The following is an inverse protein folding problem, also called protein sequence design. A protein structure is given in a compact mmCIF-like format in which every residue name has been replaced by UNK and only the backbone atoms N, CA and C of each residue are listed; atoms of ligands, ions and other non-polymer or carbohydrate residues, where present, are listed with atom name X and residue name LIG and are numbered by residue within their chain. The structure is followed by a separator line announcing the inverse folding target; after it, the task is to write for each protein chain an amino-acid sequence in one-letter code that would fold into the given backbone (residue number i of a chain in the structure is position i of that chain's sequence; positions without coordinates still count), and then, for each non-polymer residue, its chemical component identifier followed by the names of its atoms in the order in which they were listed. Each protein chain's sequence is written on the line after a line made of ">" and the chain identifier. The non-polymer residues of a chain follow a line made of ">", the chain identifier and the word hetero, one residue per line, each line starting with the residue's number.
data_IF_405180331959
#
_entry.id   IF_405180331959
#
_cell.length_a   1.000
_cell.length_b   1.000
_cell.length_c   1.000
_cell.angle_alpha   90.00
_cell.angle_beta   90.00
_cell.angle_gamma   90.00
#
_symmetry.space_group_name_H-M   'P 1'
#
loop_
_entity.id
_entity.type
_entity.pdbx_description
1 polymer ?
#
# COMPACT_ATOMS: atom_id res chain seq x y z
N UNK A 1 16.04 18.52 -16.60
CA UNK A 1 14.97 19.40 -17.10
C UNK A 1 13.85 20.30 -16.31
N UNK A 2 12.94 19.93 -16.34
CA UNK A 2 12.26 21.79 -15.93
C UNK A 2 11.11 21.43 -14.94
N UNK A 3 10.71 21.81 -14.13
CA UNK A 3 9.33 21.83 -12.99
C UNK A 3 8.61 22.85 -13.54
N UNK A 4 7.36 22.34 -13.34
CA UNK A 4 6.45 23.46 -13.42
C UNK A 4 6.16 23.87 -12.13
N UNK A 5 6.20 25.19 -11.94
CA UNK A 5 6.11 26.04 -10.60
C UNK A 5 4.58 26.77 -10.71
N UNK A 6 3.64 26.39 -10.10
CA UNK A 6 2.50 27.57 -10.36
C UNK A 6 1.79 27.51 -8.63
N UNK A 7 2.04 29.29 -8.27
CA UNK A 7 0.82 29.73 -7.41
C UNK A 7 -0.55 29.67 -7.74
N UNK A 8 -1.56 28.99 -6.86
CA UNK A 8 -2.84 29.07 -7.20
C UNK A 8 -3.16 29.84 -6.32
N UNK A 9 -2.35 30.71 -5.50
CA UNK A 9 -3.87 31.72 -4.59
C UNK A 9 -3.82 32.78 -5.37
N UNK A 10 -4.33 33.72 -4.48
CA UNK A 10 -4.85 35.00 -5.13
C UNK A 10 -3.78 36.45 -4.94
N UNK A 11 -2.82 36.25 -3.88
CA UNK A 11 -1.29 36.67 -3.58
C UNK A 11 -0.17 36.10 -3.52
N UNK A 12 0.42 37.04 -3.78
CA UNK A 12 2.54 36.98 -4.63
C UNK A 12 2.54 35.49 -2.82
N UNK A 13 3.75 35.05 -3.56
CA UNK A 13 3.95 33.83 -2.80
C UNK A 13 5.36 34.13 -3.03
N UNK A 14 6.21 33.86 -1.80
CA UNK A 14 7.53 33.31 -2.42
C UNK A 14 7.53 31.39 -2.33
N UNK A 15 8.22 30.62 -3.56
CA UNK A 15 7.97 29.24 -3.40
C UNK A 15 9.22 29.10 -3.30
N UNK A 16 10.14 28.24 -2.41
CA UNK A 16 10.95 27.31 -2.26
C UNK A 16 10.99 25.86 -3.11
N UNK A 17 12.18 25.84 -3.86
CA UNK A 17 12.29 24.75 -4.37
C UNK A 17 13.51 23.80 -4.03
N UNK A 18 13.56 22.56 -3.61
CA UNK A 18 14.62 21.86 -3.19
C UNK A 18 14.68 20.32 -3.40
N UNK A 19 15.61 19.80 -3.00
CA UNK A 19 15.15 17.94 -3.28
C UNK A 19 15.76 17.43 -2.22
N UNK A 20 15.33 16.60 -1.69
CA UNK A 20 15.49 15.82 -0.83
C UNK A 20 15.56 14.05 -0.85
N UNK A 21 16.14 13.39 0.21
CA UNK A 21 16.64 12.05 -0.32
C UNK A 21 14.74 11.31 -0.56
N UNK A 22 14.68 10.27 -0.73
CA UNK A 22 13.43 9.65 -0.75
C UNK A 22 13.94 8.70 0.28
N UNK A 23 12.87 8.33 0.98
CA UNK A 23 12.34 6.97 1.57
C UNK A 23 11.31 6.49 2.01
N UNK A 24 11.36 5.72 3.11
CA UNK A 24 9.93 5.03 3.46
C UNK A 24 9.18 5.26 4.89
N UNK A 25 7.93 4.66 4.94
CA UNK A 25 7.60 4.60 6.31
C UNK A 25 7.93 3.64 7.24
N UNK A 26 7.29 3.29 7.98
CA UNK A 26 7.48 2.23 9.12
C UNK A 26 6.55 1.19 8.65
N UNK A 27 5.40 1.61 7.91
CA UNK A 27 4.60 0.72 6.59
C UNK A 27 4.80 0.33 5.64
N UNK A 28 6.00 0.90 4.61
CA UNK A 28 7.05 0.89 3.75
C UNK A 28 6.26 1.65 2.01
N UNK A 29 5.46 2.69 3.05
CA UNK A 29 5.23 3.50 1.83
C UNK A 29 6.62 4.57 1.63
N UNK A 30 6.36 5.31 0.42
CA UNK A 30 7.23 5.73 0.05
C UNK A 30 7.07 7.26 0.56
N UNK A 31 7.66 8.30 0.73
CA UNK A 31 7.92 9.51 1.00
C UNK A 31 9.42 10.14 1.76
N UNK A 32 9.28 11.38 1.47
CA UNK A 32 10.59 12.13 1.51
C UNK A 32 10.92 13.02 2.68
N UNK A 33 12.56 12.95 2.46
CA UNK A 33 12.59 13.37 4.09
C UNK A 33 12.63 14.87 4.17
N UNK A 34 12.85 15.20 5.42
CA UNK A 34 13.02 16.65 5.53
C UNK A 34 13.75 17.48 5.06
N UNK A 35 13.87 18.83 5.14
CA UNK A 35 14.73 19.90 4.63
C UNK A 35 15.70 19.95 5.40
N UNK A 36 15.29 19.98 6.78
CA UNK A 36 16.57 19.66 7.52
C UNK A 36 17.12 18.34 7.62
N UNK A 37 17.42 17.40 7.22
CA UNK A 37 17.84 16.50 6.73
C UNK A 37 19.11 16.26 5.46
N UNK A 38 19.98 15.88 6.54
CA UNK A 38 21.24 15.34 5.18
C UNK A 38 21.20 14.54 4.31
N UNK A 39 21.07 14.90 3.15
CA UNK A 39 20.90 14.11 1.84
C UNK A 39 22.12 13.17 1.83
N UNK A 40 21.77 11.81 2.03
CA UNK A 40 23.10 10.82 2.14
C UNK A 40 23.13 10.00 0.37
N UNK A 41 21.70 9.90 0.11
CA UNK A 41 21.17 9.30 -1.32
C UNK A 41 21.06 10.59 -2.26
N UNK A 42 20.22 10.00 -3.28
CA UNK A 42 20.02 10.53 -4.51
C UNK A 42 19.40 12.16 -4.54
N UNK A 43 19.42 12.32 -3.10
CA UNK A 43 18.58 13.69 -3.01
C UNK A 43 20.04 14.62 -3.40
N UNK A 44 20.89 14.34 -3.29
CA UNK A 44 22.44 14.99 -3.23
C UNK A 44 22.25 15.21 -5.46
N UNK A 45 21.86 14.25 -5.85
CA UNK A 45 22.17 13.82 -6.94
C UNK A 45 21.69 15.23 -8.52
N UNK A 46 20.86 15.48 -7.02
CA UNK A 46 19.12 16.59 -7.86
C UNK A 46 19.94 17.89 -7.37
N UNK A 47 20.08 18.77 -8.36
CA UNK A 47 20.13 20.06 -8.23
C UNK A 47 19.51 21.15 -8.76
N UNK A 48 18.84 22.45 -8.47
CA UNK A 48 17.92 22.75 -9.06
C UNK A 48 18.82 24.45 -9.54
N UNK A 49 18.29 25.23 -10.45
CA UNK A 49 18.50 26.33 -10.79
C UNK A 49 18.19 27.83 -10.10
N UNK A 50 17.39 27.26 -9.41
CA UNK A 50 16.62 28.57 -8.32
C UNK A 50 15.87 27.85 -7.14
N UNK A 51 16.30 28.18 -6.09
CA UNK A 51 15.77 27.15 -4.64
C UNK A 51 14.41 28.58 -4.53
N UNK A 52 14.68 29.87 -4.98
CA UNK A 52 13.77 30.39 -4.58
C UNK A 52 12.56 30.71 -5.44
N UNK A 53 11.34 31.05 -5.86
CA UNK A 53 10.85 31.87 -6.53
C UNK A 53 9.78 32.65 -6.04
N UNK A 54 9.35 33.98 -6.52
CA UNK A 54 8.38 34.64 -6.07
C UNK A 54 7.52 34.94 -7.35
N UNK A 55 6.45 34.86 -6.78
CA UNK A 55 5.08 34.17 -7.75
C UNK A 55 3.96 35.20 -7.84
N UNK A 56 3.56 36.07 -8.40
CA UNK A 56 2.29 36.98 -8.33
C UNK A 56 0.81 35.77 -8.25
N UNK A 57 -0.35 36.50 -7.97
CA UNK A 57 -1.18 35.46 -7.77
C UNK A 57 -1.47 34.72 -8.86
N UNK A 58 -2.02 33.52 -8.75
CA UNK A 58 -2.14 32.55 -10.49
C UNK A 58 -0.95 32.57 -11.67
N UNK A 59 0.02 33.14 -10.95
CA UNK A 59 1.37 33.39 -11.54
C UNK A 59 2.16 31.95 -11.42
N UNK A 60 2.92 31.62 -12.62
CA UNK A 60 3.51 30.19 -12.77
C UNK A 60 5.50 30.44 -13.40
N UNK A 61 5.86 29.67 -13.00
CA UNK A 61 7.28 29.38 -13.41
C UNK A 61 7.82 27.91 -13.66
N UNK A 62 9.32 28.05 -14.57
CA UNK A 62 9.82 26.79 -14.96
C UNK A 62 11.28 27.13 -14.40
N UNK A 63 11.47 25.72 -13.57
CA UNK A 63 12.69 26.04 -12.19
C UNK A 63 13.46 24.92 -13.32
N UNK A 64 14.01 24.69 -13.75
CA UNK A 64 15.21 24.28 -14.27
C UNK A 64 16.10 23.45 -13.45
N UNK A 65 16.45 22.02 -13.38
CA UNK A 65 16.94 20.79 -12.61
C UNK A 65 17.79 19.88 -13.43
N UNK A 66 19.28 19.34 -12.89
CA UNK A 66 20.26 18.51 -13.32
C UNK A 66 20.55 17.28 -12.16
N UNK A 67 19.99 16.60 -12.42
CA UNK A 67 20.61 14.91 -12.36
C UNK A 67 21.83 14.59 -12.47
N UNK A 68 22.82 14.58 -11.48
CA UNK A 68 24.31 14.21 -11.76
C UNK A 68 24.59 12.69 -10.71
N UNK A 69 24.27 12.03 -11.81
CA UNK A 69 24.27 10.54 -11.17
C UNK A 69 25.91 10.33 -11.03
N UNK A 70 26.50 9.98 -9.56
CA UNK A 70 27.85 9.27 -9.42
C UNK A 70 28.43 8.95 -10.45
N UNK A 71 29.61 8.60 -10.57
CA UNK A 71 30.00 7.39 -11.67
C UNK A 71 30.22 5.92 -11.14
N UNK A 72 30.21 5.57 -9.64
CA UNK A 72 30.47 4.80 -8.76
C UNK A 72 29.04 3.98 -7.89
N UNK A 73 27.93 4.99 -8.68
CA UNK A 73 26.60 4.57 -8.06
C UNK A 73 26.44 2.96 -8.43
N UNK A 74 25.73 2.64 -7.20
CA UNK A 74 25.12 0.94 -7.37
C UNK A 74 24.10 0.77 -8.62
N UNK A 75 23.76 -0.56 -9.29
CA UNK A 75 23.21 -0.25 -10.02
C UNK A 75 22.11 -0.69 -9.24
N UNK A 76 20.94 -0.52 -9.76
CA UNK A 76 19.34 -0.32 -8.88
C UNK A 76 18.76 1.37 -9.49
N UNK A 77 17.40 1.38 -8.01
CA UNK A 77 16.85 2.51 -8.36
C UNK A 77 16.96 3.11 -7.18
N UNK A 78 17.31 4.59 -7.13
CA UNK A 78 17.27 5.50 -6.16
C UNK A 78 16.28 6.65 -6.32
N UNK A 79 16.54 6.77 -5.08
CA UNK A 79 14.82 7.68 -4.66
C UNK A 79 15.29 8.70 -4.36
N UNK A 80 15.04 10.21 -5.06
CA UNK A 80 15.12 11.08 -4.67
C UNK A 80 13.65 11.95 -4.36
N UNK A 81 13.39 12.99 -3.79
CA UNK A 81 12.23 13.67 -4.03
C UNK A 81 12.23 15.35 -4.68
N UNK A 82 12.14 15.76 -5.18
CA UNK A 82 11.49 17.30 -5.81
C UNK A 82 10.46 17.34 -4.78
N UNK A 83 11.02 19.01 -3.88
CA UNK A 83 9.63 19.44 -3.04
C UNK A 83 9.71 21.06 -3.37
N UNK A 84 7.95 21.28 -3.47
CA UNK A 84 8.22 22.59 -3.48
C UNK A 84 7.58 23.09 -2.43
N UNK A 85 7.84 24.16 -1.59
CA UNK A 85 7.06 24.71 -0.24
C UNK A 85 6.98 25.69 -0.11
N UNK A 86 5.87 26.52 -0.05
CA UNK A 86 5.23 27.58 0.19
C UNK A 86 6.39 28.13 1.46
N UNK A 87 7.54 28.97 1.15
CA UNK A 87 7.90 30.14 2.27
C UNK A 87 7.01 30.98 3.15
N UNK A 88 6.93 29.86 4.58
CA UNK A 88 6.41 31.22 5.46
C UNK A 88 7.06 32.63 6.42
N UNK A 89 6.81 33.33 5.99
CA UNK A 89 7.36 34.92 7.22
C UNK A 89 7.20 34.47 7.86
N UNK A 90 8.10 33.76 9.18
CA UNK A 90 8.08 33.52 10.56
C UNK A 90 7.27 35.24 10.90
N UNK A 91 6.15 35.60 11.61
CA UNK A 91 5.29 36.46 12.03
C UNK A 91 6.22 36.54 13.46
N UNK A 92 6.39 37.57 13.85
CA UNK A 92 7.13 38.23 15.06
C UNK A 92 6.45 38.33 15.90
N UNK A 93 4.78 37.88 16.07
CA UNK A 93 3.98 38.49 16.70
C UNK A 93 3.89 36.74 17.70
N UNK A 94 4.36 36.90 18.86
CA UNK A 94 3.88 35.65 20.00
C UNK A 94 2.55 35.60 20.60
N UNK A 95 1.88 35.27 19.31
CA UNK A 95 0.07 35.13 19.55
C UNK A 95 0.60 33.32 19.01
N UNK A 96 -0.07 32.50 20.70
CA UNK A 96 -0.16 30.96 20.19
C UNK A 96 -1.18 30.32 19.23
N UNK A 97 -0.38 30.70 17.72
CA UNK A 97 -1.76 30.09 17.35
C UNK A 97 -0.76 28.57 16.04
N UNK A 98 -1.72 27.88 15.84
CA UNK A 98 -1.17 26.68 14.85
C UNK A 98 -0.64 27.12 13.32
N UNK A 99 0.80 27.03 13.13
CA UNK A 99 1.03 27.27 11.70
C UNK A 99 0.95 26.01 10.85
N UNK A 100 -0.13 26.30 10.20
CA UNK A 100 0.46 25.03 8.76
C UNK A 100 0.91 25.25 7.87
N UNK A 101 2.25 24.88 7.29
CA UNK A 101 2.94 24.47 6.51
C UNK A 101 2.60 23.13 5.42
N UNK A 102 2.22 23.38 4.33
CA UNK A 102 1.83 22.93 3.01
C UNK A 102 2.90 22.10 2.43
N UNK A 103 3.70 21.30 1.66
CA UNK A 103 4.63 20.87 0.80
C UNK A 103 4.14 19.82 0.27
N UNK A 104 4.23 20.21 -1.69
CA UNK A 104 3.95 19.07 -2.53
C UNK A 104 5.56 18.84 -2.62
N UNK A 105 5.49 17.18 -2.87
CA UNK A 105 6.59 16.27 -3.24
C UNK A 105 6.02 15.60 -4.28
N UNK A 106 7.65 15.61 -5.35
CA UNK A 106 6.96 14.75 -6.39
C UNK A 106 8.25 13.71 -6.11
N UNK A 107 8.15 12.53 -6.49
CA UNK A 107 9.09 11.26 -6.00
C UNK A 107 9.92 11.57 -7.47
N UNK A 108 11.27 11.12 -7.31
CA UNK A 108 12.19 10.74 -8.84
C UNK A 108 12.48 9.57 -8.26
N UNK A 109 12.42 9.00 -9.33
CA UNK A 109 12.93 7.34 -9.49
C UNK A 109 13.83 7.05 -10.57
N UNK A 110 15.53 7.28 -9.67
CA UNK A 110 16.47 7.24 -10.61
C UNK A 110 17.26 6.11 -10.83
N UNK A 111 17.07 5.30 -12.02
CA UNK A 111 17.32 3.86 -11.84
C UNK A 111 19.10 3.73 -13.14
N UNK A 112 19.86 3.67 -12.01
CA UNK A 112 21.30 3.11 -12.89
C UNK A 112 21.56 1.81 -13.10
N UNK A 113 21.80 2.07 -14.67
CA UNK A 113 21.75 0.81 -15.59
C UNK A 113 22.52 -0.30 -15.07
N UNK A 114 22.11 -1.60 -15.30
CA UNK A 114 23.41 -3.05 -15.12
C UNK A 114 22.52 -4.28 -14.70
N UNK A 115 22.49 -4.39 -13.77
CA UNK A 115 21.96 -6.01 -13.63
C UNK A 115 20.74 -5.83 -12.69
N UNK A 116 19.65 -5.33 -13.18
CA UNK A 116 18.16 -5.29 -13.00
C UNK A 116 17.06 -6.14 -12.34
N UNK A 117 16.65 -6.19 -11.09
CA UNK A 117 16.05 -7.37 -11.20
C UNK A 117 14.72 -7.19 -10.18
N UNK A 118 13.27 -7.77 -10.26
CA UNK A 118 12.50 -7.88 -9.54
C UNK A 118 12.38 -9.25 -8.60
N UNK A 119 12.38 -8.93 -7.29
CA UNK A 119 11.78 -9.98 -6.76
C UNK A 119 11.35 -10.07 -5.21
N UNK A 120 9.93 -10.34 -6.01
CA UNK A 120 8.68 -9.70 -4.22
C UNK A 120 8.60 -10.71 -3.72
N UNK A 121 8.41 -11.14 -2.92
CA UNK A 121 7.96 -11.96 -1.90
C UNK A 121 6.61 -12.00 -0.63
N UNK A 122 6.32 -12.91 -0.23
CA UNK A 122 5.21 -12.76 1.09
C UNK A 122 5.84 -13.20 2.37
N UNK A 123 6.36 -12.53 2.63
CA UNK A 123 7.35 -12.96 4.45
C UNK A 123 6.18 -12.81 5.23
N UNK A 124 5.03 -12.21 5.30
CA UNK A 124 3.96 -12.53 6.90
C UNK A 124 2.52 -12.79 5.73
N UNK A 125 1.63 -13.44 6.46
CA UNK A 125 0.36 -13.92 5.83
C UNK A 125 -0.78 -14.36 7.28
N UNK A 126 -0.90 -13.64 8.34
CA UNK A 126 -1.58 -14.11 9.41
C UNK A 126 -3.11 -13.59 8.80
N UNK A 127 -4.25 -14.05 9.67
CA UNK A 127 -5.43 -14.08 9.70
C UNK A 127 -5.80 -14.32 11.16
N UNK A 128 -6.55 -13.12 11.71
CA UNK A 128 -6.80 -13.30 12.89
C UNK A 128 -8.08 -13.02 12.90
N UNK A 129 -9.44 -13.49 13.74
CA UNK A 129 -10.63 -13.58 13.39
C UNK A 129 -11.10 -13.71 14.77
N UNK A 130 -12.21 -12.35 15.17
CA UNK A 130 -12.49 -11.64 16.09
C UNK A 130 -14.47 -12.21 15.90
N UNK A 131 -15.01 -12.15 16.96
CA UNK A 131 -16.71 -12.45 16.89
C UNK A 131 -17.57 -11.53 16.16
N UNK A 132 -16.64 -10.59 15.49
CA UNK A 132 -17.35 -9.09 14.69
C UNK A 132 -16.30 -8.89 13.66
N UNK A 133 -14.86 -9.21 13.41
CA UNK A 133 -14.02 -8.72 12.32
C UNK A 133 -13.08 -10.01 12.05
N UNK A 134 -12.67 -9.93 10.63
CA UNK A 134 -11.41 -10.85 10.60
C UNK A 134 -10.64 -10.01 10.10
N UNK A 135 -9.49 -9.46 10.92
CA UNK A 135 -8.01 -8.83 9.99
C UNK A 135 -7.13 -9.97 9.61
N UNK A 136 -6.81 -9.30 7.94
CA UNK A 136 -5.65 -10.00 7.71
C UNK A 136 -4.03 -9.52 7.62
N UNK A 137 -3.56 -9.33 7.94
CA UNK A 137 -1.79 -9.36 7.99
C UNK A 137 -1.19 -9.65 7.37
N UNK A 138 -0.69 -8.50 6.09
CA UNK A 138 -0.01 -9.29 5.22
C UNK A 138 1.41 -8.11 5.17
N UNK A 139 2.72 -8.78 5.05
CA UNK A 139 4.04 -8.08 4.68
C UNK A 139 4.34 -9.16 3.57
N UNK A 140 4.29 -7.91 2.57
CA UNK A 140 5.58 -8.37 1.15
C UNK A 140 7.48 -7.42 1.37
N UNK A 141 7.94 -8.20 1.02
CA UNK A 141 9.41 -7.87 0.94
C UNK A 141 9.67 -8.00 -0.65
N UNK A 142 10.11 -6.71 -1.16
CA UNK A 142 10.86 -6.43 -2.56
C UNK A 142 12.50 -6.42 -2.25
N UNK A 143 12.89 -8.22 -2.20
CA UNK A 143 14.58 -8.19 -2.52
C UNK A 143 15.24 -7.81 -3.87
N UNK A 144 14.36 -7.22 -4.76
CA UNK A 144 15.24 -6.98 -5.92
C UNK A 144 15.35 -5.54 -5.78
N UNK A 145 16.44 -4.77 -6.64
CA UNK A 145 16.99 -3.34 -6.75
C UNK A 145 16.33 -2.21 -7.53
N UNK A 146 15.06 -2.78 -7.98
CA UNK A 146 13.96 -1.77 -8.56
C UNK A 146 13.03 -1.80 -7.75
N UNK A 147 12.05 -0.90 -7.88
CA UNK A 147 10.42 -1.19 -7.48
C UNK A 147 9.62 -1.74 -8.45
N UNK A 148 8.68 -2.41 -8.22
CA UNK A 148 7.09 -2.96 -8.80
C UNK A 148 5.99 -2.59 -8.15
N UNK A 149 5.38 -2.65 -9.03
CA UNK A 149 3.66 -2.70 -9.08
C UNK A 149 3.56 -4.36 -8.88
N UNK A 150 3.18 -4.23 -7.72
CA UNK A 150 2.35 -5.35 -7.46
C UNK A 150 0.80 -5.58 -7.12
N UNK A 151 0.00 -6.67 -8.02
CA UNK A 151 -1.12 -6.88 -7.38
C UNK A 151 -1.19 -7.64 -5.97
N UNK A 152 -1.54 -7.42 -5.31
CA UNK A 152 -2.19 -7.98 -4.18
C UNK A 152 -3.45 -8.92 -4.45
N UNK A 153 -4.13 -9.79 -4.47
CA UNK A 153 -5.14 -10.39 -4.07
C UNK A 153 -5.50 -11.56 -2.91
N UNK A 154 -6.68 -10.99 -2.43
CA UNK A 154 -6.92 -11.65 -1.28
C UNK A 154 -8.27 -12.15 -1.43
N UNK A 155 -8.77 -13.27 -1.24
CA UNK A 155 -10.00 -14.25 -1.31
C UNK A 155 -10.20 -15.07 -0.18
N UNK A 156 -11.20 -14.76 0.15
CA UNK A 156 -12.11 -15.83 1.27
C UNK A 156 -13.26 -16.87 0.71
N UNK A 157 -13.44 -18.39 0.64
CA UNK A 157 -13.85 -18.83 0.10
C UNK A 157 -14.75 -19.58 1.23
N UNK A 158 -15.90 -19.84 0.93
CA UNK A 158 -16.97 -20.73 1.79
C UNK A 158 -16.72 -22.19 1.66
N UNK A 159 -17.37 -22.93 2.51
CA UNK A 159 -16.64 -24.46 2.66
C UNK A 159 -17.07 -25.27 1.45
N UNK A 160 -18.22 -24.86 0.44
CA UNK A 160 -18.74 -25.12 -0.78
C UNK A 160 -17.61 -24.31 -1.98
N UNK A 161 -16.34 -23.65 -1.58
CA UNK A 161 -15.29 -22.96 -2.40
C UNK A 161 -15.84 -21.62 -3.15
N UNK A 162 -17.63 -21.57 -2.85
CA UNK A 162 -17.58 -19.77 -3.53
C UNK A 162 -16.84 -18.41 -2.62
N UNK A 163 -16.59 -17.78 -3.48
CA UNK A 163 -16.15 -16.24 -2.76
C UNK A 163 -16.71 -15.77 -2.00
N UNK A 164 -16.71 -15.49 -0.86
CA UNK A 164 -17.41 -14.44 -0.16
C UNK A 164 -16.76 -12.89 0.26
N UNK A 165 -15.81 -13.13 -0.13
CA UNK A 165 -15.39 -12.07 0.44
C UNK A 165 -13.37 -12.23 -0.62
N UNK A 166 -13.31 -10.81 -1.39
CA UNK A 166 -12.16 -10.60 -2.39
C UNK A 166 -11.64 -8.71 -1.87
N UNK A 167 -10.47 -9.33 -1.57
CA UNK A 167 -10.17 -7.40 -1.24
C UNK A 167 -8.49 -7.71 -2.14
N UNK A 168 -7.76 -6.74 -2.19
CA UNK A 168 -6.16 -6.19 -2.85
C UNK A 168 -6.65 -4.79 -3.45
N UNK A 169 -5.55 -5.02 -4.55
CA UNK A 169 -5.24 -4.04 -5.53
C UNK A 169 -3.84 -4.19 -5.58
N UNK A 170 -3.23 -2.83 -7.01
CA UNK A 170 -2.21 -2.71 -7.09
C UNK A 170 -1.14 -2.21 -5.87
N UNK A 171 0.17 -1.98 -5.41
CA UNK A 171 0.91 -1.48 -4.75
C UNK A 171 1.97 -1.39 -4.84
N UNK A 172 2.91 -0.21 -5.00
CA UNK A 172 4.13 -0.25 -5.21
C UNK A 172 4.83 -0.65 -4.10
N UNK A 173 6.21 -0.93 -4.78
CA UNK A 173 6.79 -1.57 -3.74
C UNK A 173 7.85 -1.19 -3.82
N UNK A 174 8.82 -0.71 -3.01
CA UNK A 174 10.06 0.04 -3.43
C UNK A 174 11.31 -1.19 -3.04
N UNK A 175 12.60 -0.43 -3.78
CA UNK A 175 13.24 -1.43 -4.28
C UNK A 175 13.80 -1.74 -2.70
N UNK A 176 14.36 -2.98 -2.54
CA UNK A 176 14.77 -3.37 -0.94
C UNK A 176 14.06 -3.44 0.63
N UNK A 177 12.66 -2.73 0.38
CA UNK A 177 11.72 -2.76 1.16
C UNK A 177 10.75 -3.54 1.36
N UNK A 178 10.67 -3.66 2.53
CA UNK A 178 9.34 -4.29 2.81
C UNK A 178 8.18 -3.55 3.37
N UNK A 179 6.98 -3.94 2.74
CA UNK A 179 5.31 -3.52 3.10
C UNK A 179 4.67 -3.83 3.79
N UNK A 180 3.81 -3.24 4.77
CA UNK A 180 3.21 -4.24 5.28
C UNK A 180 1.63 -3.57 4.90
N UNK A 181 -0.07 -4.45 5.00
CA UNK A 181 -0.58 -4.11 4.46
C UNK A 181 -2.11 -5.21 5.43
N UNK A 182 -2.77 -4.15 5.94
CA UNK A 182 -4.07 -4.82 6.55
C UNK A 182 -5.25 -4.64 6.03
N UNK A 183 -5.97 -5.72 5.48
CA UNK A 183 -7.47 -5.92 5.29
C UNK A 183 -8.32 -6.16 6.38
N UNK A 184 -9.47 -5.41 6.25
CA UNK A 184 -10.53 -6.39 7.38
C UNK A 184 -11.75 -6.61 6.52
N UNK A 185 -12.48 -7.40 6.99
CA UNK A 185 -13.89 -8.17 6.70
C UNK A 185 -14.76 -7.97 8.02
N UNK A 186 -15.93 -7.97 7.59
CA UNK A 186 -17.22 -8.03 8.93
C UNK A 186 -17.52 -9.68 7.90
N UNK A 187 -17.29 -10.81 8.21
CA UNK A 187 -17.86 -11.86 8.01
C UNK A 187 -18.63 -12.59 8.89
N UNK A 188 -20.16 -12.61 8.49
CA UNK A 188 -20.84 -13.23 9.90
C UNK A 188 -21.91 -14.17 9.04
N UNK A 189 -21.33 -15.21 8.68
CA UNK A 189 -21.79 -16.49 7.89
C UNK A 189 -23.03 -17.29 8.62
N UNK A 190 -24.20 -17.45 8.39
CA UNK A 190 -25.04 -17.62 9.30
C UNK A 190 -24.99 -19.48 9.69
N UNK A 191 -24.88 -20.25 9.18
CA UNK A 191 -24.36 -21.43 9.06
C UNK A 191 -23.34 -22.13 9.80
N UNK A 192 -21.83 -20.83 10.20
CA UNK A 192 -20.56 -20.57 10.30
C UNK A 192 -19.97 -21.91 9.31
N UNK A 193 -18.96 -23.09 10.03
CA UNK A 193 -17.89 -23.15 8.93
C UNK A 193 -16.52 -23.00 8.51
N UNK A 194 -15.77 -23.94 8.14
CA UNK A 194 -14.13 -23.54 7.92
C UNK A 194 -14.44 -22.53 6.54
N UNK A 195 -14.03 -21.56 6.77
CA UNK A 195 -13.33 -20.81 5.53
C UNK A 195 -12.26 -21.05 5.18
N UNK A 196 -12.12 -20.97 3.93
CA UNK A 196 -10.56 -20.50 3.40
C UNK A 196 -10.15 -19.01 2.93
N UNK A 197 -8.60 -19.14 3.40
CA UNK A 197 -8.38 -17.69 2.80
C UNK A 197 -7.08 -18.05 2.00
N UNK A 198 -7.24 -17.16 1.03
CA UNK A 198 -6.48 -17.66 -0.12
C UNK A 198 -5.25 -16.32 -0.45
N UNK A 199 -4.19 -16.57 -0.63
CA UNK A 199 -3.45 -14.94 -0.55
C UNK A 199 -2.27 -14.97 -1.81
N UNK A 200 -2.39 -14.01 -3.11
CA UNK A 200 -1.35 -13.95 -3.92
C UNK A 200 -1.61 -13.05 -4.09
N UNK A 201 0.08 -12.73 -5.00
CA UNK A 201 0.53 -11.65 -5.66
C UNK A 201 0.87 -11.83 -6.82
N UNK A 202 0.87 -10.73 -7.66
CA UNK A 202 1.57 -10.60 -9.06
C UNK A 202 2.29 -9.65 -9.47
N UNK A 203 3.64 -9.72 -10.43
CA UNK A 203 4.05 -8.53 -10.39
C UNK A 203 4.81 -8.59 -11.96
N UNK A 204 5.21 -7.66 -12.43
CA UNK A 204 5.77 -7.65 -14.29
C UNK A 204 7.41 -8.30 -14.32
N UNK A 205 7.68 -9.38 -14.60
CA UNK A 205 8.83 -10.27 -14.68
C UNK A 205 10.14 -9.15 -15.26
N UNK A 206 9.70 -8.54 -16.48
CA UNK A 206 10.62 -6.96 -16.81
C UNK A 206 10.29 -6.34 -16.15
N UNK A 207 11.80 -5.99 -15.88
CA UNK A 207 12.05 -4.50 -15.00
C UNK A 207 12.58 -3.45 -15.70
N UNK A 208 11.62 -2.60 -15.37
CA UNK A 208 11.76 -0.91 -15.60
C UNK A 208 10.49 -0.81 -16.59
N UNK A 209 9.84 -1.78 -16.61
CA UNK A 209 7.85 -1.76 -17.03
C UNK A 209 7.12 -1.45 -15.91
N UNK A 210 6.26 -0.43 -15.60
CA UNK A 210 5.18 0.15 -14.99
C UNK A 210 4.18 -0.61 -15.45
N UNK A 211 2.90 -0.69 -13.80
CA UNK A 211 1.80 -1.47 -13.74
C UNK A 211 1.82 -2.67 -14.10
N UNK A 212 0.38 -3.30 -14.07
CA UNK A 212 0.10 -4.51 -14.13
C UNK A 212 0.07 -4.70 -15.52
N UNK A 213 -0.05 -6.08 -16.08
CA UNK A 213 -0.30 -6.76 -17.43
C UNK A 213 -1.03 -7.52 -17.77
N UNK A 214 -1.65 -7.08 -18.62
CA UNK A 214 -2.97 -8.07 -18.52
C UNK A 214 -2.36 -9.39 -19.62
N UNK A 215 -0.80 -9.98 -19.96
CA UNK A 215 -0.52 -10.99 -20.05
C UNK A 215 -0.18 -11.68 -18.74
N UNK A 216 -0.61 -12.68 -18.56
CA UNK A 216 -0.79 -13.65 -17.49
C UNK A 216 0.72 -14.05 -17.68
N UNK A 217 1.77 -14.14 -18.51
CA UNK A 217 2.89 -14.80 -19.30
C UNK A 217 4.17 -13.88 -18.93
N UNK A 218 3.75 -12.60 -18.65
CA UNK A 218 4.88 -11.84 -18.22
C UNK A 218 4.63 -11.15 -16.83
N UNK A 219 3.67 -11.91 -16.14
CA UNK A 219 3.72 -11.88 -14.68
C UNK A 219 4.51 -12.70 -13.89
N UNK A 220 5.04 -12.82 -12.93
CA UNK A 220 5.50 -13.63 -11.89
C UNK A 220 4.39 -13.68 -10.65
N UNK A 221 3.73 -14.95 -10.43
CA UNK A 221 2.78 -15.19 -9.55
C UNK A 221 3.41 -15.63 -7.88
N UNK A 222 3.22 -15.37 -7.05
CA UNK A 222 3.71 -16.41 -6.10
C UNK A 222 2.28 -16.15 -5.01
N UNK A 223 2.01 -17.11 -4.27
CA UNK A 223 0.93 -17.74 -3.44
C UNK A 223 1.74 -18.16 -2.46
N UNK A 224 0.27 -17.70 -0.87
CA UNK A 224 1.07 -18.34 0.50
C UNK A 224 0.26 -19.40 0.47
N UNK A 225 0.72 -20.17 1.28
CA UNK A 225 0.13 -21.30 1.96
C UNK A 225 -1.48 -20.69 2.37
N UNK A 226 -2.42 -21.12 1.94
CA UNK A 226 -3.88 -20.91 2.33
C UNK A 226 -3.89 -20.77 4.02
N UNK A 227 -4.61 -20.34 4.09
CA UNK A 227 -5.36 -19.57 6.05
C UNK A 227 -6.75 -20.09 6.49
N UNK A 228 -7.13 -20.84 7.42
CA UNK A 228 -8.12 -21.42 7.57
C UNK A 228 -8.95 -20.50 8.66
N UNK A 229 -10.38 -19.67 8.29
CA UNK A 229 -11.08 -18.96 9.38
C UNK A 229 -11.96 -20.33 9.81
N UNK A 230 -12.50 -20.16 11.18
CA UNK A 230 -14.20 -20.85 11.95
C UNK A 230 -14.79 -20.13 12.03
N UNK A 231 -15.64 -20.08 11.68
CA UNK A 231 -17.01 -19.41 12.32
C UNK A 231 -17.93 -20.17 13.41
N UNK A 232 -18.23 -20.00 13.79
CA UNK A 232 -19.52 -20.36 14.88
C UNK A 232 -20.88 -20.52 14.11
N UNK A 233 -21.65 -20.84 13.95
CA UNK A 233 -23.77 -20.67 13.51
C UNK A 233 -23.74 -20.00 14.22
N UNK A 234 -24.73 -18.77 13.27
CA UNK A 234 -25.49 -17.98 13.83
C UNK A 234 -26.06 -18.33 15.34
N UNK A 235 -26.67 -17.14 16.49
CA UNK A 235 -27.78 -18.07 17.04
C UNK A 235 -29.01 -18.40 16.72
N UNK A 236 -29.17 -17.88 15.94
CA UNK A 236 -30.69 -18.24 15.15
C UNK A 236 -30.06 -19.61 14.40
N UNK A 237 -29.44 -20.00 14.26
CA UNK A 237 -28.97 -21.35 12.85
C UNK A 237 -28.93 -22.40 14.18
N UNK A 238 -28.54 -21.76 15.30
CA UNK A 238 -28.12 -22.63 16.58
C UNK A 238 -29.54 -23.30 16.76
N UNK A 239 -30.49 -22.12 17.41
CA UNK A 239 -31.91 -22.65 17.34
C UNK A 239 -32.44 -23.75 16.84
N UNK A 240 -32.37 -22.87 15.04
CA UNK A 240 -33.28 -23.96 13.89
C UNK A 240 -32.51 -25.42 14.21
N UNK A 241 -31.36 -25.46 14.42
CA UNK A 241 -30.69 -27.00 14.45
C UNK A 241 -31.24 -27.52 15.67
N UNK A 242 -31.67 -27.37 16.77
CA UNK A 242 -31.93 -27.55 18.23
C UNK A 242 -32.96 -27.76 17.98
N UNK A 243 -34.40 -26.77 17.82
CA UNK A 243 -35.81 -27.41 17.28
C UNK A 243 -35.97 -28.20 16.43
N UNK A 244 -34.96 -28.80 14.66
CA UNK A 244 -35.20 -29.49 13.89
C UNK A 244 -34.93 -30.82 14.93
N UNK A 245 -33.61 -30.80 15.95
CA UNK A 245 -33.54 -32.38 16.99
C UNK A 245 -34.68 -32.39 17.48
N UNK A 246 -35.06 -31.45 18.16
CA UNK A 246 -36.14 -31.56 19.26
C UNK A 246 -37.63 -32.59 18.47
N UNK A 247 -38.03 -31.99 17.71
CA UNK A 247 -38.93 -32.22 16.48
C UNK A 247 -38.55 -34.07 15.80
N UNK A 248 -37.16 -34.14 15.93
CA UNK A 248 -36.98 -35.30 15.36
C UNK A 248 -37.50 -35.95 16.38
N UNK A 249 -36.54 -36.22 17.54
CA UNK A 249 -37.00 -37.00 18.84
C UNK A 249 -38.47 -36.50 18.71
N UNK A 250 -39.10 -36.11 18.95
CA UNK A 250 -40.65 -36.32 19.28
C UNK A 250 -41.17 -36.95 18.03
N UNK A 251 -40.38 -36.86 17.22
CA UNK A 251 -41.34 -38.02 15.85
C UNK A 251 -40.96 -39.25 16.09
N UNK A 252 -39.84 -39.65 16.31
CA UNK A 252 -39.45 -41.36 16.97
C UNK A 252 -39.95 -41.68 17.93
N UNK A 253 -40.56 -40.80 18.97
CA UNK A 253 -40.98 -41.17 19.97
C UNK A 253 -42.57 -41.62 19.92
N UNK A 254 -43.29 -40.47 18.72
CA UNK A 254 -44.83 -40.76 18.64
C UNK A 254 -44.97 -42.15 17.55
N UNK A 255 -43.40 -42.71 16.51
CA UNK A 255 -43.85 -43.58 15.77
C UNK A 255 -43.68 -45.19 16.85
N UNK A 256 -42.41 -44.99 17.74
CA UNK A 256 -42.73 -46.16 18.56
C UNK A 256 -43.47 -46.19 19.70
N UNK A 257 -44.24 -45.40 19.96
CA UNK A 257 -45.50 -45.39 20.98
C UNK A 257 -47.22 -46.09 19.51
N UNK A 258 -46.53 -45.51 18.88
CA UNK A 258 -47.92 -46.39 17.49
C UNK A 258 -47.46 -47.87 17.46
N UNK A 259 -46.46 -47.85 17.03
CA UNK A 259 -46.23 -49.42 16.60
C UNK A 259 -46.02 -50.13 17.93
N UNK A 260 -46.28 -50.32 18.96
CA UNK A 260 -46.70 -51.06 20.57
C UNK A 260 -48.43 -51.12 20.36
#
# INVERSE_FOLDING_TARGET
>A
DQLYVQNGSDKEETIEVYSVDGTVTTTGDMTCKEKSEDKVGAGKWVSVSKKEVTLGANENALVDFTVNVPSKADVGEHNACMVVQRKVKQSSNNAGGIQVQTRQAIRMAITVPGDIHRDVTIEKFNVKNSNSSQLYEIALKNSGNVSADVDVKLVVKDPMGNVVYKNGGVNAMIANETRQFNYDSNLAPFWGGKYKVELSISYKKKAGEWGISQDKNELITKTAEPKELFFWPSTTALMMIGGGILLFIILIVIIVIKSK
#
